data_IF_546842286719
#
_entry.id   IF_546842286719
#
_cell.length_a   1.000
_cell.length_b   1.000
_cell.length_c   1.000
_cell.angle_alpha   90.00
_cell.angle_beta   90.00
_cell.angle_gamma   90.00
#
_symmetry.space_group_name_H-M   'P 1'
#
loop_
_entity.id
_entity.type
_entity.pdbx_description
1 polymer ?
#
# COMPACT_ATOMS: atom_id res chain seq x y z
N UNK A 1 -14.47 16.57 -36.26
CA UNK A 1 -12.90 16.92 -36.33
C UNK A 1 -12.78 17.55 -34.84
N UNK A 2 -13.09 18.36 -34.46
CA UNK A 2 -12.80 18.94 -32.70
C UNK A 2 -13.14 17.58 -31.47
N UNK A 3 -13.70 17.12 -31.78
CA UNK A 3 -14.33 15.76 -30.91
C UNK A 3 -13.09 14.96 -31.14
N UNK A 4 -12.95 14.54 -32.50
CA UNK A 4 -11.86 13.93 -32.89
C UNK A 4 -10.49 13.83 -31.65
N UNK A 5 -9.93 15.10 -32.11
CA UNK A 5 -8.84 15.56 -31.70
C UNK A 5 -8.70 15.76 -30.20
N UNK A 6 -10.04 15.96 -29.58
CA UNK A 6 -10.19 16.34 -27.95
C UNK A 6 -10.12 14.67 -27.49
N UNK A 7 -10.53 13.52 -28.24
CA UNK A 7 -10.52 11.99 -27.81
C UNK A 7 -8.82 12.09 -27.78
N UNK A 8 -8.36 12.06 -29.01
CA UNK A 8 -6.81 11.86 -28.71
C UNK A 8 -5.47 12.53 -27.79
N UNK A 9 -6.14 13.46 -27.70
CA UNK A 9 -5.52 14.39 -26.54
C UNK A 9 -5.61 13.53 -25.07
N UNK A 10 -7.19 13.36 -24.75
CA UNK A 10 -7.57 12.80 -23.02
C UNK A 10 -7.08 11.19 -23.39
N UNK A 11 -6.76 10.45 -24.71
CA UNK A 11 -6.14 9.37 -24.57
C UNK A 11 -4.22 9.47 -24.17
N UNK A 12 -3.88 10.86 -24.15
CA UNK A 12 -2.51 10.51 -24.79
C UNK A 12 -2.18 11.03 -23.19
N UNK A 13 -3.20 11.87 -22.64
CA UNK A 13 -3.45 12.15 -21.10
C UNK A 13 -3.54 11.06 -19.95
N UNK A 14 -4.24 10.40 -20.69
CA UNK A 14 -4.79 9.14 -19.78
C UNK A 14 -3.01 8.14 -20.08
N UNK A 15 -2.72 7.58 -20.99
CA UNK A 15 -1.39 7.07 -20.97
C UNK A 15 -0.38 7.88 -20.06
N UNK A 16 -0.23 9.36 -20.23
CA UNK A 16 0.58 9.89 -19.28
C UNK A 16 0.47 9.55 -18.00
N UNK A 17 -1.00 9.63 -17.31
CA UNK A 17 -1.58 9.41 -16.04
C UNK A 17 -0.89 7.67 -15.70
N UNK A 18 -1.27 7.14 -17.01
CA UNK A 18 -0.93 5.38 -16.50
C UNK A 18 0.51 5.23 -16.16
N UNK A 19 1.65 5.81 -16.84
CA UNK A 19 2.95 5.94 -16.55
C UNK A 19 2.81 6.58 -15.36
N UNK A 20 2.72 7.77 -15.31
CA UNK A 20 2.91 8.34 -13.70
C UNK A 20 2.35 7.37 -12.53
N UNK A 21 1.19 6.74 -12.43
CA UNK A 21 0.75 5.69 -11.60
C UNK A 21 1.79 4.76 -11.42
N UNK A 22 2.32 4.17 -12.61
CA UNK A 22 3.39 3.06 -12.22
C UNK A 22 4.40 3.97 -11.58
N UNK A 23 4.73 4.90 -11.95
CA UNK A 23 6.29 4.99 -11.42
C UNK A 23 5.83 5.75 -10.06
N UNK A 24 4.65 6.32 -9.64
CA UNK A 24 4.34 6.81 -8.03
C UNK A 24 4.01 4.80 -7.42
N UNK A 25 3.58 4.54 -7.75
CA UNK A 25 3.66 3.29 -6.75
C UNK A 25 4.92 2.14 -6.90
N UNK A 26 5.53 2.14 -7.65
CA UNK A 26 6.94 1.51 -7.66
C UNK A 26 7.69 2.90 -6.49
N UNK A 27 7.83 4.11 -6.71
CA UNK A 27 8.64 4.60 -5.85
C UNK A 27 8.25 4.71 -4.32
N UNK A 28 6.50 4.22 -4.32
CA UNK A 28 5.94 4.17 -3.04
C UNK A 28 6.18 2.78 -2.21
N UNK A 29 6.72 1.53 -3.40
CA UNK A 29 6.82 0.13 -3.01
C UNK A 29 8.56 0.20 -2.33
N UNK A 30 9.15 1.11 -3.49
CA UNK A 30 10.75 0.88 -3.50
C UNK A 30 11.24 1.69 -2.10
N UNK A 31 10.34 2.70 -1.92
CA UNK A 31 11.20 4.02 -1.05
C UNK A 31 10.16 4.25 -0.09
N UNK A 32 8.99 4.05 0.09
CA UNK A 32 7.73 4.77 0.57
C UNK A 32 7.50 5.31 2.21
N UNK A 33 7.86 3.65 2.85
CA UNK A 33 7.61 4.29 4.35
C UNK A 33 9.05 4.96 4.99
N UNK A 34 10.06 5.33 4.53
CA UNK A 34 10.95 6.46 4.71
C UNK A 34 10.35 8.19 4.45
N UNK A 35 9.40 8.01 3.39
CA UNK A 35 8.89 9.23 2.90
C UNK A 35 7.31 10.11 3.25
N UNK A 36 6.41 9.01 3.64
CA UNK A 36 5.33 8.96 4.03
C UNK A 36 4.54 9.80 5.85
N UNK A 37 6.01 9.33 6.49
CA UNK A 37 5.77 10.54 7.65
C UNK A 37 5.93 11.45 7.66
N UNK A 38 5.03 12.48 8.27
CA UNK A 38 5.10 13.66 8.60
C UNK A 38 6.22 14.00 9.71
N UNK A 39 6.81 15.43 9.35
CA UNK A 39 8.60 15.20 10.08
C UNK A 39 8.07 15.21 11.69
N UNK A 40 7.06 15.67 12.45
CA UNK A 40 6.62 15.45 13.62
C UNK A 40 6.31 13.95 14.21
N UNK A 41 5.54 13.21 13.62
CA UNK A 41 5.28 11.96 13.51
C UNK A 41 6.56 11.04 13.32
N UNK A 42 7.58 11.58 12.75
CA UNK A 42 8.89 10.78 12.23
C UNK A 42 9.76 11.06 13.85
N UNK A 43 9.71 12.45 13.80
CA UNK A 43 10.54 12.55 15.14
C UNK A 43 10.42 11.72 16.15
N UNK A 44 9.09 11.78 16.63
CA UNK A 44 8.48 11.19 17.91
C UNK A 44 8.50 9.57 17.69
N UNK A 45 8.58 8.95 16.75
CA UNK A 45 9.01 7.46 16.18
C UNK A 45 10.50 7.11 16.40
N UNK A 46 10.94 8.49 16.19
CA UNK A 46 12.72 8.16 16.04
C UNK A 46 13.21 7.89 17.32
N UNK A 47 12.39 9.10 18.22
CA UNK A 47 12.49 8.88 19.67
C UNK A 47 12.34 7.83 20.34
N UNK A 48 10.82 7.20 20.44
CA UNK A 48 9.93 6.02 20.58
C UNK A 48 11.34 5.15 20.08
N UNK A 49 11.56 5.02 18.54
CA UNK A 49 12.71 3.90 18.71
C UNK A 49 14.20 4.00 19.60
N UNK A 50 14.14 5.19 20.15
CA UNK A 50 15.42 5.14 20.68
C UNK A 50 15.17 4.77 22.10
N UNK A 51 13.76 4.99 22.34
CA UNK A 51 13.35 4.39 24.33
C UNK A 51 12.85 3.02 24.14
N UNK A 52 13.03 2.55 23.45
CA UNK A 52 12.46 0.75 22.78
C UNK A 52 13.91 0.03 23.11
N UNK A 53 14.87 0.71 22.28
CA UNK A 53 16.39 0.08 22.19
C UNK A 53 16.74 0.35 23.70
N UNK A 54 17.07 1.41 24.01
CA UNK A 54 16.86 1.33 25.76
C UNK A 54 16.58 0.49 26.75
N UNK A 55 15.29 0.23 26.47
CA UNK A 55 14.39 -0.28 27.45
C UNK A 55 14.55 -1.90 27.09
N UNK A 56 14.85 -2.26 25.76
CA UNK A 56 15.37 -3.41 25.61
C UNK A 56 16.62 -3.92 25.98
N UNK A 57 18.05 -2.86 26.31
CA UNK A 57 18.95 -3.29 27.34
C UNK A 57 19.15 -3.24 28.25
N UNK A 58 18.34 -2.43 28.93
CA UNK A 58 18.08 -1.85 30.38
C UNK A 58 17.07 -2.28 31.48
N UNK A 59 15.93 -2.90 30.52
CA UNK A 59 14.69 -3.11 31.49
C UNK A 59 13.77 -1.84 32.02
N UNK A 60 14.75 -0.65 32.47
CA UNK A 60 13.86 0.34 32.76
C UNK A 60 13.71 1.11 31.73
N UNK A 61 11.81 1.45 31.28
CA UNK A 61 11.56 2.67 31.05
C UNK A 61 10.30 2.94 31.43
N UNK A 62 10.01 3.79 32.42
CA UNK A 62 8.69 4.33 32.92
C UNK A 62 8.05 5.40 31.79
N UNK A 63 9.09 5.70 30.95
CA UNK A 63 9.08 6.63 29.89
C UNK A 63 8.39 6.10 28.52
N UNK A 64 8.50 5.01 28.32
CA UNK A 64 8.20 4.39 27.20
C UNK A 64 6.70 4.15 27.46
N UNK A 65 6.24 3.46 28.24
CA UNK A 65 4.79 3.03 28.10
C UNK A 65 3.76 4.06 28.30
N UNK A 66 4.50 5.26 28.36
CA UNK A 66 3.84 6.85 28.62
C UNK A 66 3.79 6.84 27.06
N UNK A 67 5.00 7.19 26.35
CA UNK A 67 5.58 7.38 24.93
C UNK A 67 4.28 6.65 24.21
N UNK A 68 4.28 5.53 24.32
CA UNK A 68 3.44 4.42 23.61
C UNK A 68 1.62 5.09 23.78
N UNK A 69 1.65 4.87 24.72
CA UNK A 69 0.26 5.36 25.55
C UNK A 69 -0.44 6.75 24.60
N UNK A 70 0.87 8.03 24.43
CA UNK A 70 0.42 8.90 23.92
C UNK A 70 0.27 9.35 22.63
N UNK A 71 0.80 8.35 21.74
CA UNK A 71 1.10 7.81 20.26
C UNK A 71 0.14 6.78 19.71
N UNK A 72 -0.22 5.75 20.11
CA UNK A 72 -0.74 4.88 19.93
C UNK A 72 -2.57 4.48 20.49
N UNK A 73 -2.53 5.40 21.57
CA UNK A 73 -3.43 5.25 22.39
C UNK A 73 -3.74 4.10 23.57
N UNK A 74 -4.56 4.15 24.26
CA UNK A 74 -4.55 2.81 25.71
C UNK A 74 -4.84 1.79 25.38
N UNK A 75 -5.47 1.27 23.83
CA UNK A 75 -5.90 0.00 23.61
C UNK A 75 -4.74 -0.84 23.06
N UNK A 76 -3.57 0.35 22.46
CA UNK A 76 -2.08 -1.05 21.80
C UNK A 76 -1.25 -1.72 23.16
N UNK A 77 -1.06 -2.52 23.24
CA UNK A 77 -0.09 -2.86 24.49
C UNK A 77 1.54 -2.68 23.82
N UNK A 78 2.22 -1.87 24.77
CA UNK A 78 3.33 -1.55 24.65
C UNK A 78 4.49 -2.41 23.84
N UNK A 79 3.75 -3.89 24.21
CA UNK A 79 4.84 -4.98 23.87
C UNK A 79 4.94 -5.00 22.31
N UNK A 80 3.88 -4.38 21.95
CA UNK A 80 3.83 -5.10 20.31
C UNK A 80 4.82 -3.69 19.69
N UNK A 81 4.61 -3.01 20.13
CA UNK A 81 5.11 -1.31 20.04
C UNK A 81 6.93 -1.73 20.20
N UNK A 82 7.36 -2.32 21.60
CA UNK A 82 8.32 -2.74 22.27
C UNK A 82 8.97 -4.12 20.84
N UNK A 83 8.06 -4.85 20.41
CA UNK A 83 8.48 -5.68 19.48
C UNK A 83 8.77 -5.15 18.23
N UNK A 84 8.45 -4.35 17.86
CA UNK A 84 8.18 -3.04 16.36
C UNK A 84 9.74 -2.61 16.10
N UNK A 85 10.20 -1.98 17.18
CA UNK A 85 11.46 -1.04 17.39
C UNK A 85 12.62 -2.06 18.05
N UNK A 86 12.65 -2.79 18.74
CA UNK A 86 13.42 -3.50 19.58
C UNK A 86 14.29 -4.71 18.34
N UNK A 87 14.35 -5.24 17.67
CA UNK A 87 14.85 -6.05 16.63
C UNK A 87 15.81 -5.09 15.76
N UNK A 88 17.21 -5.23 15.89
CA UNK A 88 18.03 -4.20 14.85
C UNK A 88 17.54 -4.60 13.49
N UNK A 89 16.39 -5.13 12.93
CA UNK A 89 15.60 -5.20 11.66
C UNK A 89 15.18 -3.82 11.34
N UNK A 90 15.81 -3.22 10.72
CA UNK A 90 15.69 -2.04 10.19
C UNK A 90 13.98 -2.05 9.21
N UNK A 91 13.12 -2.92 9.21
CA UNK A 91 12.45 -3.50 8.62
C UNK A 91 10.93 -3.63 8.89
N UNK A 92 10.80 -3.64 10.01
CA UNK A 92 9.50 -3.47 11.09
C UNK A 92 8.57 -1.88 11.26
N UNK A 93 8.48 -1.32 9.96
CA UNK A 93 8.29 0.16 10.24
C UNK A 93 6.85 0.46 10.88
N UNK A 94 7.02 0.98 11.59
CA UNK A 94 5.51 1.50 12.87
C UNK A 94 4.61 2.83 12.12
N UNK A 95 5.20 3.28 10.82
CA UNK A 95 4.17 3.39 10.04
C UNK A 95 3.05 2.69 9.85
N UNK A 96 2.79 1.43 9.45
CA UNK A 96 1.11 0.76 9.30
C UNK A 96 0.93 0.49 10.86
N UNK A 97 1.58 1.04 11.77
CA UNK A 97 1.00 0.62 13.39
C UNK A 97 -0.01 2.22 13.16
N UNK A 98 1.12 2.98 13.24
CA UNK A 98 0.40 4.44 12.87
C UNK A 98 -1.22 4.82 12.08
N UNK A 99 -1.15 4.43 10.92
CA UNK A 99 -2.19 4.15 10.03
C UNK A 99 -3.33 3.34 10.54
N UNK A 100 -3.32 2.77 10.96
CA UNK A 100 -4.46 1.59 11.40
C UNK A 100 -4.80 1.37 13.17
N UNK A 101 -4.18 2.28 13.94
CA UNK A 101 -4.20 2.42 15.23
C UNK A 101 -5.71 2.23 15.86
N UNK A 102 -6.57 2.26 15.08
CA UNK A 102 -7.80 2.49 15.82
C UNK A 102 -8.65 0.93 15.72
N UNK A 103 -8.18 0.31 14.43
CA UNK A 103 -8.66 -0.80 13.82
C UNK A 103 -7.78 -2.04 14.67
N UNK A 104 -6.67 -1.88 15.42
CA UNK A 104 -6.53 -2.54 15.65
C UNK A 104 -7.19 -3.33 16.98
N UNK A 105 -6.84 -4.64 17.39
CA UNK A 105 -7.64 -5.29 18.61
C UNK A 105 -6.77 -5.94 18.85
N UNK A 106 -6.12 -6.04 20.03
CA UNK A 106 -4.94 -6.93 20.69
C UNK A 106 -5.63 -7.79 22.03
N UNK A 107 -6.28 -8.77 21.57
CA UNK A 107 -6.62 -9.88 23.01
C UNK A 107 -5.83 -10.96 22.54
N UNK A 108 -4.68 -11.36 22.54
CA UNK A 108 -3.72 -12.39 23.05
C UNK A 108 -3.06 -12.52 22.06
N UNK A 109 -4.03 -12.25 20.82
CA UNK A 109 -2.90 -12.04 19.26
C UNK A 109 -3.51 -10.72 18.73
N UNK A 110 -2.73 -10.15 17.75
CA UNK A 110 -3.35 -8.89 17.25
C UNK A 110 -4.26 -9.38 16.06
N UNK A 111 -5.40 -8.99 16.11
CA UNK A 111 -6.30 -9.08 14.83
C UNK A 111 -6.63 -7.88 14.32
N UNK A 112 -7.14 -7.94 13.05
CA UNK A 112 -7.88 -6.23 12.50
C UNK A 112 -9.09 -6.95 12.44
N UNK A 113 -9.72 -5.45 12.81
CA UNK A 113 -10.95 -5.42 12.76
C UNK A 113 -11.13 -4.81 10.87
N UNK A 114 -11.85 -5.30 9.91
CA UNK A 114 -12.21 -4.35 8.76
C UNK A 114 -13.41 -3.93 8.65
N UNK A 115 -14.32 -4.45 9.68
CA UNK A 115 -15.83 -3.94 9.38
C UNK A 115 -16.12 -4.44 10.69
N UNK A 116 -17.10 -4.06 11.83
CA UNK A 116 -17.64 -4.62 12.90
C UNK A 116 -17.99 -5.50 13.04
N UNK A 117 -18.37 -6.50 12.08
CA UNK A 117 -18.32 -8.05 11.39
C UNK A 117 -17.42 -9.12 11.21
N UNK A 118 -16.25 -8.26 10.43
CA UNK A 118 -15.39 -9.19 9.69
C UNK A 118 -13.61 -8.65 10.20
N UNK A 119 -13.38 -9.80 10.92
CA UNK A 119 -12.23 -10.51 11.71
C UNK A 119 -11.50 -11.18 11.07
N UNK A 120 -10.17 -10.69 10.15
CA UNK A 120 -9.66 -11.93 9.16
C UNK A 120 -7.88 -11.72 10.19
N UNK A 121 -7.42 -13.04 9.78
CA UNK A 121 -5.91 -13.40 10.34
C UNK A 121 -5.35 -12.56 9.12
N UNK A 122 -4.19 -12.11 9.68
CA UNK A 122 -3.19 -11.18 8.30
C UNK A 122 -2.64 -12.39 7.54
N UNK A 123 -2.60 -12.08 6.14
CA UNK A 123 -1.70 -13.31 5.50
C UNK A 123 -0.51 -13.29 5.69
N UNK A 124 -0.29 -15.01 5.45
CA UNK A 124 1.73 -15.07 5.48
C UNK A 124 2.21 -15.16 4.22
N UNK A 125 1.92 -14.40 3.72
CA UNK A 125 2.83 -14.27 2.19
C UNK A 125 2.71 -12.42 2.19
N UNK A 126 3.69 -12.25 1.25
CA UNK A 126 3.43 -10.74 0.98
C UNK A 126 2.89 -10.96 -0.85
N UNK A 127 1.76 -10.28 -0.82
CA UNK A 127 1.37 -10.55 -2.43
C UNK A 127 1.85 -9.15 -3.25
N UNK A 128 2.91 -8.53 -2.76
CA UNK A 128 3.31 -7.30 -3.40
C UNK A 128 4.05 -7.31 -4.60
N UNK A 129 4.89 -8.58 -5.24
CA UNK A 129 5.54 -8.90 -6.50
C UNK A 129 4.03 -8.94 -6.99
N UNK A 130 3.56 -10.51 -6.80
CA UNK A 130 2.27 -10.53 -8.25
C UNK A 130 1.25 -9.03 -8.69
N UNK A 131 1.25 -8.54 -7.64
CA UNK A 131 -0.03 -7.35 -7.28
C UNK A 131 1.09 -5.79 -8.67
N UNK A 132 2.67 -5.73 -7.96
CA UNK A 132 3.32 -4.95 -8.92
C UNK A 132 3.59 -5.36 -10.41
N UNK A 133 3.75 -6.52 -10.48
CA UNK A 133 4.10 -7.16 -11.95
C UNK A 133 1.95 -6.88 -12.50
N UNK A 134 0.88 -7.34 -12.16
CA UNK A 134 -0.11 -6.56 -12.64
C UNK A 134 -0.26 -5.16 -12.94
N UNK A 135 0.04 -4.16 -12.07
CA UNK A 135 -0.33 -2.78 -12.13
C UNK A 135 0.93 -2.66 -13.70
N UNK A 136 2.24 -3.37 -13.67
CA UNK A 136 3.22 -3.63 -14.90
C UNK A 136 2.86 -3.55 -16.28
N UNK A 137 1.50 -5.08 -16.34
CA UNK A 137 1.02 -5.47 -17.30
C UNK A 137 -0.25 -4.63 -17.59
N UNK A 138 -0.53 -3.98 -16.45
CA UNK A 138 -1.97 -3.00 -17.01
C UNK A 138 -1.51 -1.60 -17.72
N UNK A 139 -0.07 -1.30 -17.10
CA UNK A 139 0.60 0.27 -18.01
C UNK A 139 0.67 -0.18 -19.22
N UNK A 140 1.35 -1.26 -19.49
CA UNK A 140 2.05 -1.63 -20.97
C UNK A 140 0.61 -1.50 -21.62
N UNK A 141 -0.64 -2.17 -21.07
CA UNK A 141 -1.91 -2.30 -21.95
C UNK A 141 -2.48 -1.00 -22.51
N UNK A 142 -2.48 0.11 -21.30
CA UNK A 142 -2.64 1.21 -20.96
C UNK A 142 -1.86 1.92 -22.69
N UNK A 143 -0.46 2.23 -22.17
CA UNK A 143 0.54 2.35 -23.83
C UNK A 143 -0.26 1.67 -24.54
N UNK A 144 0.26 0.31 -24.99
CA UNK A 144 -0.81 -0.01 -26.43
C UNK A 144 -1.52 0.11 -27.05
N UNK A 145 -2.82 0.71 -25.91
CA UNK A 145 -4.32 0.77 -26.52
C UNK A 145 -3.88 2.51 -26.80
N UNK A 146 -2.93 3.52 -26.48
CA UNK A 146 -2.58 4.55 -26.90
C UNK A 146 -1.80 4.79 -27.94
N UNK A 147 -0.93 3.48 -28.25
CA UNK A 147 -0.71 3.58 -29.38
C UNK A 147 -1.44 2.88 -30.92
N UNK A 148 -2.07 2.00 -30.51
CA UNK A 148 -2.89 1.72 -31.38
C UNK A 148 -4.12 2.84 -31.92
N UNK A 149 -4.18 3.22 -31.17
CA UNK A 149 -5.20 4.94 -31.38
C UNK A 149 -4.70 5.82 -32.68
N UNK A 150 -3.28 5.65 -32.16
CA UNK A 150 -2.94 6.39 -33.50
C UNK A 150 -2.64 5.75 -34.81
N UNK A 151 -1.90 4.66 -34.60
CA UNK A 151 -2.19 3.72 -35.49
C UNK A 151 -2.99 3.42 -36.18
N UNK A 152 -4.50 3.22 -36.03
CA UNK A 152 -5.75 3.24 -36.70
C UNK A 152 -6.26 4.56 -37.67
N UNK A 153 -5.50 5.55 -37.17
CA UNK A 153 -5.88 6.60 -37.81
C UNK A 153 -4.93 6.39 -39.79
N UNK A 154 -4.22 5.91 -39.65
CA UNK A 154 -3.10 5.57 -40.98
C UNK A 154 -3.98 4.41 -41.25
N UNK A 155 -3.99 2.88 -40.63
CA UNK A 155 -4.25 1.84 -40.89
C UNK A 155 -5.30 1.40 -40.26
N UNK A 156 -6.85 1.65 -40.84
CA UNK A 156 -7.89 1.19 -40.44
C UNK A 156 -7.72 -0.91 -40.74
N UNK A 157 -8.37 -0.64 -39.29
CA UNK A 157 -8.18 -2.75 -39.40
C UNK A 157 -9.49 -3.07 -39.98
N UNK A 158 -9.72 -3.64 -40.79
CA UNK A 158 -10.69 -4.42 -41.38
C UNK A 158 -11.00 -5.86 -41.43
N UNK A 159 -10.55 -6.28 -40.32
CA UNK A 159 -11.21 -7.44 -39.66
C UNK A 159 -12.51 -7.12 -38.89
N UNK A 160 -13.22 -8.10 -38.84
CA UNK A 160 -14.59 -7.80 -38.25
C UNK A 160 -14.26 -7.86 -36.29
N UNK A 161 -13.49 -8.81 -36.53
CA UNK A 161 -13.33 -9.19 -34.99
C UNK A 161 -12.70 -7.90 -34.22
N UNK A 162 -12.08 -7.13 -35.03
CA UNK A 162 -10.83 -6.47 -34.33
C UNK A 162 -11.73 -5.07 -34.41
N UNK A 163 -12.90 -4.46 -35.49
CA UNK A 163 -13.01 -3.25 -35.48
C UNK A 163 -13.55 -2.60 -34.33
N UNK A 164 -13.67 -3.06 -33.52
CA UNK A 164 -13.72 -1.91 -32.19
C UNK A 164 -11.97 -1.42 -31.91
N UNK A 165 -10.95 -2.03 -32.54
CA UNK A 165 -9.95 -1.22 -32.06
C UNK A 165 -9.60 0.25 -32.74
N UNK A 166 -10.52 0.44 -33.97
CA UNK A 166 -10.89 1.67 -35.07
C UNK A 166 -11.66 3.09 -34.24
N UNK A 167 -12.26 2.69 -33.49
CA UNK A 167 -13.22 3.03 -32.23
C UNK A 167 -12.03 3.97 -30.87
N UNK A 168 -11.76 5.41 -31.65
CA UNK A 168 -11.13 6.28 -30.52
C UNK A 168 -11.52 7.00 -29.57
N UNK A 169 -12.48 6.48 -29.06
CA UNK A 169 -13.26 7.02 -28.04
C UNK A 169 -14.08 5.05 -27.06
N UNK A 170 -13.91 3.87 -27.94
CA UNK A 170 -13.79 3.01 -27.05
C UNK A 170 -12.47 2.95 -26.05
N UNK A 171 -11.16 3.05 -27.43
CA UNK A 171 -9.95 2.64 -27.18
C UNK A 171 -9.65 3.94 -25.80
N UNK A 172 -10.57 4.87 -25.50
CA UNK A 172 -10.14 5.95 -24.60
C UNK A 172 -10.52 4.98 -23.53
N UNK A 173 -11.75 4.64 -23.61
CA UNK A 173 -12.74 4.67 -22.68
C UNK A 173 -11.83 3.12 -21.52
N UNK A 174 -11.67 2.44 -22.42
CA UNK A 174 -10.33 1.12 -21.95
C UNK A 174 -8.88 2.01 -21.36
N UNK A 175 -8.08 2.72 -21.69
CA UNK A 175 -7.53 3.40 -21.10
C UNK A 175 -7.74 3.72 -19.87
N UNK A 176 -8.96 4.78 -20.05
CA UNK A 176 -9.14 5.16 -18.65
C UNK A 176 -9.81 3.78 -17.50
N UNK A 177 -10.45 2.74 -18.40
CA UNK A 177 -11.07 1.82 -17.13
C UNK A 177 -9.30 0.89 -16.75
N UNK A 178 -8.20 1.18 -17.42
CA UNK A 178 -7.33 0.43 -16.68
C UNK A 178 -6.58 0.86 -15.73
N UNK A 179 -6.69 2.32 -16.03
CA UNK A 179 -6.03 3.78 -14.96
C UNK A 179 -7.19 3.32 -13.54
N UNK A 180 -8.26 3.31 -13.58
CA UNK A 180 -9.09 3.13 -12.62
C UNK A 180 -8.52 1.76 -11.57
N UNK A 181 -8.47 0.47 -12.96
CA UNK A 181 -8.32 -0.63 -12.36
C UNK A 181 -6.74 -0.55 -11.58
N UNK A 182 -5.50 -0.04 -12.42
CA UNK A 182 -4.22 0.07 -11.67
C UNK A 182 -4.64 0.95 -10.34
N UNK A 183 -5.50 1.92 -10.39
CA UNK A 183 -5.27 2.98 -9.08
C UNK A 183 -6.20 2.09 -7.79
N UNK A 184 -7.15 1.03 -8.22
CA UNK A 184 -8.14 -0.19 -7.23
C UNK A 184 -6.80 -0.90 -7.03
N UNK A 185 -5.88 -1.70 -7.22
CA UNK A 185 -4.74 -2.79 -7.05
C UNK A 185 -3.92 -2.13 -6.40
N UNK A 186 -3.63 -0.87 -6.91
CA UNK A 186 -2.30 -0.17 -5.69
C UNK A 186 -2.60 -0.09 -4.03
N UNK A 187 -4.50 0.81 -4.27
CA UNK A 187 -5.07 1.00 -3.06
C UNK A 187 -5.24 -0.87 -2.45
N UNK A 188 -5.43 -1.97 -2.54
CA UNK A 188 -5.59 -3.03 -2.42
C UNK A 188 -4.35 -3.25 -1.67
N UNK A 189 -3.52 -3.06 -2.62
CA UNK A 189 -1.41 -3.46 -2.21
C UNK A 189 -1.45 -2.83 -0.51
N UNK A 190 -1.61 -1.78 -0.86
CA UNK A 190 -1.45 -0.75 0.58
C UNK A 190 -1.76 -1.73 1.62
N UNK A 191 -3.17 -1.89 1.26
CA UNK A 191 -4.25 -2.22 2.43
C UNK A 191 -3.95 -3.71 2.37
N UNK A 192 -3.25 -4.46 1.69
CA UNK A 192 -3.07 -6.02 2.75
C UNK A 192 -1.23 -6.30 3.03
N UNK A 193 -0.08 -4.73 2.22
CA UNK A 193 0.97 -4.98 3.01
C UNK A 193 0.35 -4.19 4.54
N UNK A 194 -0.24 -3.26 4.62
CA UNK A 194 -0.25 -2.98 6.38
C UNK A 194 -0.45 -4.26 6.67
N UNK A 195 -1.40 -5.03 6.63
CA UNK A 195 -2.50 -6.04 7.52
C UNK A 195 -1.02 -7.09 7.70
N UNK A 196 -0.40 -7.65 6.34
CA UNK A 196 0.89 -7.93 6.43
C UNK A 196 1.64 -8.13 7.47
N UNK A 197 2.41 -6.67 7.59
CA UNK A 197 3.30 -6.44 8.53
C UNK A 197 3.13 -5.71 9.76
N UNK A 198 1.53 -6.08 10.33
CA UNK A 198 0.64 -6.10 11.31
C UNK A 198 0.71 -7.46 11.94
N UNK A 199 0.57 -8.49 10.64
CA UNK A 199 0.73 -9.58 11.06
C UNK A 199 1.99 -9.87 11.59
N UNK A 200 2.99 -10.16 11.03
CA UNK A 200 4.65 -10.56 11.70
C UNK A 200 5.42 -10.12 13.26
N UNK A 201 4.24 -9.04 13.29
CA UNK A 201 4.05 -8.84 15.67
C UNK A 201 3.83 -10.09 15.87
N UNK A 202 2.58 -10.46 15.30
CA UNK A 202 2.05 -11.85 16.00
C UNK A 202 3.59 -12.86 16.29
N UNK A 203 4.06 -12.98 15.33
CA UNK A 203 4.85 -13.89 15.79
C UNK A 203 5.99 -13.65 16.90
N UNK A 204 6.07 -12.43 17.16
CA UNK A 204 6.99 -12.27 18.39
C UNK A 204 6.27 -12.09 19.48
N UNK A 205 4.50 -12.27 19.50
CA UNK A 205 3.98 -12.49 20.96
C UNK A 205 4.99 -13.84 21.25
N UNK A 206 5.26 -13.37 22.64
CA UNK A 206 5.38 -14.45 23.64
C UNK A 206 3.92 -15.26 23.89
N UNK A 207 4.09 -16.36 23.93
CA UNK A 207 3.15 -17.06 24.38
C UNK A 207 2.33 -16.72 25.58
N UNK A 208 1.10 -16.52 25.42
CA UNK A 208 0.72 -16.32 27.06
C UNK A 208 0.98 -17.38 27.75
N UNK A 209 1.96 -17.05 29.13
CA UNK A 209 2.05 -17.99 30.03
C UNK A 209 0.63 -17.93 31.03
N UNK A 210 0.42 -19.00 30.41
CA UNK A 210 -0.63 -19.55 31.59
C UNK A 210 0.21 -20.10 32.46
N UNK A 211 0.64 -19.20 33.55
CA UNK A 211 0.57 -19.72 34.85
C UNK A 211 -0.43 -18.79 35.65
N UNK A 212 -1.42 -19.90 36.08
CA UNK A 212 -2.08 -20.08 37.35
C UNK A 212 -3.21 -18.92 37.29
#
# INVERSE_FOLDING_TARGET
MMLSIATFVLIYLGVCIAIYQLYDIYCAQSFGDARRLSGIEDEALRDLSRQARQYARTGESAGFAASVAALFGKDLDPRVVLAAFSEGKADLDAAPLLRRRHNIVCNGAISIRHLPFWKTAPPGKSLRGPLLVLIIVNTLLAIFLGGLSVYTIGYEISWPTLAWANSAPLLMLLVYALILVTHLIARLDTYLHDIYRIGQLNAHFPPTLNRL
#
